data_IF_724111631504
#
_entry.id   IF_724111631504
#
_cell.length_a   1.000
_cell.length_b   1.000
_cell.length_c   1.000
_cell.angle_alpha   90.00
_cell.angle_beta   90.00
_cell.angle_gamma   90.00
#
_symmetry.space_group_name_H-M   'P 1'
#
loop_
_entity.id
_entity.type
_entity.pdbx_description
1 polymer ?
#
# COMPACT_ATOMS: atom_id res chain seq x y z
N UNK A 1 23.92 13.45 28.03
CA UNK A 1 23.31 12.66 27.80
C UNK A 1 22.06 11.90 26.44
N UNK A 2 23.29 12.12 25.35
CA UNK A 2 22.94 11.28 24.80
C UNK A 2 22.91 10.02 24.82
N UNK A 3 21.53 9.30 24.85
CA UNK A 3 21.57 8.04 24.81
C UNK A 3 21.81 7.30 23.54
N UNK A 4 22.99 6.89 23.72
CA UNK A 4 23.65 5.84 22.69
C UNK A 4 22.40 5.23 22.61
N UNK A 5 21.95 5.14 21.72
CA UNK A 5 20.76 4.04 21.35
C UNK A 5 21.89 2.51 21.03
N UNK A 6 21.90 1.55 21.28
CA UNK A 6 22.91 0.54 21.29
C UNK A 6 21.89 0.40 19.71
N UNK A 7 23.27 0.01 19.11
CA UNK A 7 22.81 -0.64 17.90
C UNK A 7 21.61 -1.64 17.20
N UNK A 8 21.69 -2.34 18.35
CA UNK A 8 20.77 -3.64 18.64
C UNK A 8 19.36 -3.13 18.48
N UNK A 9 18.96 -2.34 19.43
CA UNK A 9 17.53 -1.80 19.56
C UNK A 9 17.07 -1.03 17.73
N UNK A 10 18.18 -0.24 17.32
CA UNK A 10 17.76 0.42 15.89
C UNK A 10 17.62 -0.91 15.03
N UNK A 11 18.09 -1.87 14.99
CA UNK A 11 18.04 -3.21 14.49
C UNK A 11 16.64 -3.46 14.73
N UNK A 12 16.41 -3.85 15.97
CA UNK A 12 15.39 -4.25 16.43
C UNK A 12 13.52 -4.04 15.60
N UNK A 13 13.92 -2.77 15.56
CA UNK A 13 13.21 -1.81 15.01
C UNK A 13 12.39 -2.09 13.52
N UNK A 14 13.66 -1.79 12.82
CA UNK A 14 13.80 -2.03 11.46
C UNK A 14 13.53 -2.76 10.63
N UNK A 15 14.01 -4.24 11.28
CA UNK A 15 14.11 -5.72 10.76
C UNK A 15 12.77 -5.74 10.67
N UNK A 16 11.80 -5.77 11.60
CA UNK A 16 10.09 -6.18 11.40
C UNK A 16 9.58 -5.21 10.55
N UNK A 17 9.29 -4.19 10.47
CA UNK A 17 9.28 -3.34 9.25
C UNK A 17 9.54 -3.78 7.92
N UNK A 18 10.64 -3.81 8.04
CA UNK A 18 11.51 -4.55 6.48
C UNK A 18 10.72 -5.68 6.32
N UNK A 19 10.64 -6.30 6.81
CA UNK A 19 10.15 -8.09 6.84
C UNK A 19 8.69 -7.51 5.48
N UNK A 20 7.91 -6.74 6.84
CA UNK A 20 6.46 -6.56 6.78
C UNK A 20 6.14 -5.98 5.34
N UNK A 21 7.06 -4.76 5.05
CA UNK A 21 6.96 -4.00 3.94
C UNK A 21 7.42 -5.40 2.68
N UNK A 22 8.50 -5.94 2.77
CA UNK A 22 8.85 -6.93 1.78
C UNK A 22 7.81 -7.77 1.38
N UNK A 23 7.09 -8.57 2.42
CA UNK A 23 5.72 -8.87 2.44
C UNK A 23 4.83 -8.85 1.80
N UNK A 24 4.24 -7.74 2.00
CA UNK A 24 2.99 -7.16 1.83
C UNK A 24 3.61 -6.30 0.31
N UNK A 25 4.78 -5.90 -0.28
CA UNK A 25 4.94 -5.71 -1.22
C UNK A 25 5.11 -6.67 -2.12
N UNK A 26 5.86 -8.06 -1.75
CA UNK A 26 5.64 -9.27 -3.02
C UNK A 26 4.36 -9.85 -3.25
N UNK A 27 3.63 -9.66 -1.72
CA UNK A 27 2.29 -10.44 -2.42
C UNK A 27 1.32 -9.62 -2.90
N UNK A 28 1.87 -7.67 -3.40
CA UNK A 28 1.13 -7.66 -4.33
C UNK A 28 1.39 -7.56 -5.68
N UNK A 29 3.10 -7.71 -5.76
CA UNK A 29 3.52 -7.84 -6.99
C UNK A 29 3.53 -8.93 -7.54
N UNK A 30 3.22 -10.07 -6.83
CA UNK A 30 2.74 -11.89 -7.58
C UNK A 30 1.48 -11.42 -7.73
N UNK A 31 0.21 -10.51 -7.30
CA UNK A 31 -1.14 -10.78 -7.62
C UNK A 31 -1.40 -9.81 -8.95
N UNK A 32 -0.46 -8.49 -9.19
CA UNK A 32 -0.05 -8.00 -9.99
C UNK A 32 0.58 -8.52 -11.47
N UNK A 33 1.20 -9.24 -11.60
CA UNK A 33 2.08 -9.96 -12.48
C UNK A 33 2.47 -8.92 -13.73
N UNK A 34 3.74 -8.19 -12.92
CA UNK A 34 3.81 -6.69 -13.52
C UNK A 34 4.73 -7.60 -15.08
N UNK A 35 5.12 -7.02 -16.00
CA UNK A 35 6.23 -6.69 -16.67
C UNK A 35 7.55 -6.81 -16.07
N UNK A 36 8.30 -7.54 -16.35
CA UNK A 36 10.36 -7.70 -16.08
C UNK A 36 10.49 -5.73 -16.26
N UNK A 37 9.42 -5.45 -17.08
CA UNK A 37 10.37 -3.80 -17.09
C UNK A 37 9.66 -2.84 -16.06
N UNK A 38 8.28 -2.98 -15.59
CA UNK A 38 8.41 -2.50 -14.23
C UNK A 38 8.99 -2.90 -12.61
N UNK A 39 9.34 -4.14 -12.64
CA UNK A 39 10.43 -4.37 -11.64
C UNK A 39 11.60 -3.34 -11.98
N UNK A 40 12.25 -3.42 -13.02
CA UNK A 40 13.26 -2.76 -13.26
C UNK A 40 13.29 -1.69 -13.45
N UNK A 41 11.96 -0.73 -13.80
CA UNK A 41 11.88 0.65 -13.18
C UNK A 41 11.38 0.76 -11.87
N UNK A 42 11.28 -0.37 -11.48
CA UNK A 42 10.96 0.01 -9.32
C UNK A 42 12.01 0.34 -8.98
N UNK A 43 12.99 -0.71 -9.14
CA UNK A 43 14.49 -1.03 -8.77
C UNK A 43 15.65 0.42 -8.96
N UNK A 44 15.19 0.78 -10.23
CA UNK A 44 16.50 2.13 -10.79
C UNK A 44 15.73 3.47 -10.00
N UNK A 45 13.88 3.73 -9.65
CA UNK A 45 13.10 4.72 -8.83
C UNK A 45 13.94 4.80 -7.37
N UNK A 46 13.97 2.77 -6.53
CA UNK A 46 14.96 3.14 -5.90
C UNK A 46 15.80 3.34 -5.12
N UNK A 47 17.20 2.97 -6.08
CA UNK A 47 18.21 3.40 -6.48
C UNK A 47 18.44 4.99 -6.19
N UNK A 48 17.70 5.58 -7.26
CA UNK A 48 17.55 6.95 -7.50
C UNK A 48 17.41 7.95 -6.04
N UNK A 49 16.82 7.49 -5.71
CA UNK A 49 16.15 7.84 -4.38
C UNK A 49 16.75 7.81 -3.50
N UNK A 50 17.72 6.75 -3.36
CA UNK A 50 18.80 6.52 -2.12
C UNK A 50 20.19 7.16 -2.58
N UNK A 51 20.03 7.72 -3.99
CA UNK A 51 21.63 8.60 -4.00
C UNK A 51 21.82 9.97 -3.62
N UNK A 52 20.94 10.84 -3.53
CA UNK A 52 20.89 12.19 -2.68
C UNK A 52 21.63 11.76 -1.42
N UNK A 53 20.91 10.71 -0.29
CA UNK A 53 21.11 10.57 0.57
C UNK A 53 22.65 9.86 0.93
N UNK A 54 23.08 8.92 0.28
CA UNK A 54 24.31 8.01 -0.08
C UNK A 54 25.39 8.83 -0.30
N UNK A 55 25.32 10.27 -0.97
CA UNK A 55 26.24 11.56 -1.13
C UNK A 55 26.13 12.11 -0.07
N UNK A 56 25.12 12.70 0.54
CA UNK A 56 25.06 13.30 1.84
C UNK A 56 25.88 13.14 3.56
N UNK A 57 26.40 13.16 4.05
CA UNK A 57 27.44 12.75 5.38
C UNK A 57 26.47 12.80 6.56
N UNK A 58 25.10 13.26 6.29
CA UNK A 58 24.48 13.74 7.51
C UNK A 58 23.32 12.01 7.85
N UNK A 59 23.42 11.65 9.15
CA UNK A 59 23.32 10.22 9.57
C UNK A 59 21.12 10.72 9.38
N UNK A 60 21.08 12.12 9.97
CA UNK A 60 19.81 12.46 10.10
C UNK A 60 19.01 12.16 9.50
N UNK A 61 19.20 12.12 7.80
CA UNK A 61 18.68 12.41 6.43
C UNK A 61 18.51 11.48 5.93
N UNK A 62 19.87 10.27 6.24
CA UNK A 62 19.68 8.91 5.87
C UNK A 62 18.80 7.55 6.08
N UNK A 63 18.35 8.33 7.81
CA UNK A 63 16.97 7.78 8.55
C UNK A 63 15.71 8.33 7.62
N UNK A 64 15.20 9.35 7.06
CA UNK A 64 14.19 9.39 7.04
C UNK A 64 13.95 9.06 5.67
N UNK A 65 15.12 9.22 4.59
CA UNK A 65 15.60 8.39 3.44
C UNK A 65 15.45 6.86 3.34
N UNK A 66 15.66 6.20 4.55
CA UNK A 66 15.45 4.77 4.21
C UNK A 66 13.73 4.63 4.68
N UNK A 67 12.73 5.43 5.61
CA UNK A 67 11.42 5.08 5.87
C UNK A 67 10.62 5.61 4.41
N UNK A 68 11.09 6.59 3.70
CA UNK A 68 10.46 7.11 2.39
C UNK A 68 10.85 5.75 1.20
N UNK A 69 12.04 5.13 1.02
CA UNK A 69 12.52 3.97 0.26
C UNK A 69 11.02 2.87 0.74
N UNK A 70 10.84 2.75 1.89
CA UNK A 70 10.25 1.42 2.53
C UNK A 70 8.73 2.21 2.46
N UNK A 71 8.44 3.01 2.12
CA UNK A 71 7.27 3.34 1.83
C UNK A 71 6.99 3.36 0.70
N UNK A 72 7.87 3.82 -0.46
CA UNK A 72 7.46 3.87 -1.87
C UNK A 72 7.72 2.45 -2.72
N UNK A 73 8.44 1.28 -2.05
CA UNK A 73 8.15 -0.02 -2.04
C UNK A 73 7.43 -0.66 -1.93
N UNK A 74 6.03 0.10 -0.76
CA UNK A 74 4.94 -0.55 -0.48
C UNK A 74 3.74 0.25 -1.48
N UNK A 75 3.90 1.65 -1.29
CA UNK A 75 3.04 2.39 -2.30
C UNK A 75 3.01 2.26 -3.52
N UNK A 76 4.31 1.76 -4.22
CA UNK A 76 3.65 1.55 -5.94
C UNK A 76 2.94 0.77 -6.24
N UNK A 77 3.15 -0.74 -5.58
CA UNK A 77 2.52 -1.90 -5.91
C UNK A 77 1.07 -1.53 -5.44
N UNK A 78 0.64 -0.92 -4.17
CA UNK A 78 -0.58 -0.25 -3.72
C UNK A 78 -1.58 0.45 -4.48
N UNK A 79 -1.09 1.58 -5.31
CA UNK A 79 -1.46 2.28 -6.16
C UNK A 79 -1.71 1.71 -7.68
N UNK A 80 -0.94 0.64 -8.10
CA UNK A 80 -1.00 0.08 -9.21
C UNK A 80 -2.44 -0.69 -8.82
N UNK A 81 -2.36 -1.31 -8.00
CA UNK A 81 -3.26 -1.95 -7.42
C UNK A 81 -5.05 -1.49 -7.36
N UNK A 82 -4.59 -0.55 -6.66
CA UNK A 82 -5.94 0.55 -6.76
C UNK A 82 -6.66 1.22 -8.05
N UNK A 83 -5.54 1.74 -9.03
CA UNK A 83 -5.89 1.49 -10.78
C UNK A 83 -6.46 0.94 -10.76
N UNK A 84 -5.69 -0.37 -10.91
CA UNK A 84 -6.50 -2.19 -11.28
C UNK A 84 -8.15 -2.60 -10.59
N UNK A 85 -8.01 -2.01 -9.06
CA UNK A 85 -9.65 -2.36 -8.64
C UNK A 85 -10.19 -1.20 -9.07
N UNK A 86 -10.18 -0.17 -9.98
CA UNK A 86 -10.90 1.04 -9.58
C UNK A 86 -11.11 2.11 -8.58
N UNK A 87 -10.24 1.85 -7.38
CA UNK A 87 -9.68 2.92 -6.27
C UNK A 87 -10.79 2.17 -5.26
N UNK A 88 -11.33 0.57 -5.58
CA UNK A 88 -11.65 -0.28 -4.34
C UNK A 88 -10.83 0.33 -2.99
N UNK A 89 -11.58 0.52 -2.04
CA UNK A 89 -11.31 0.56 -0.82
C UNK A 89 -10.21 2.13 -0.43
N UNK A 90 -10.13 2.61 -1.68
CA UNK A 90 -9.39 3.72 -1.48
C UNK A 90 -9.34 4.73 -0.08
N UNK A 91 -10.37 4.70 0.71
CA UNK A 91 -10.32 5.63 1.99
C UNK A 91 -9.42 4.99 2.95
N UNK A 92 -9.45 3.52 2.86
CA UNK A 92 -8.42 3.11 3.80
C UNK A 92 -7.12 3.67 3.32
N UNK A 93 -6.68 3.68 2.06
CA UNK A 93 -5.06 4.08 1.82
C UNK A 93 -5.26 5.55 2.35
N UNK A 94 -6.28 6.27 1.98
CA UNK A 94 -6.11 8.02 2.23
C UNK A 94 -6.04 7.95 3.56
N UNK A 95 -6.73 7.62 4.78
CA UNK A 95 -6.31 7.42 5.82
C UNK A 95 -4.68 6.96 6.45
N UNK A 96 -4.35 5.53 5.71
CA UNK A 96 -3.31 5.15 5.87
C UNK A 96 -1.75 6.08 5.78
N UNK A 97 -2.10 6.45 4.46
CA UNK A 97 -1.16 8.08 4.21
C UNK A 97 -1.22 9.12 4.75
N UNK A 98 -2.09 10.12 5.74
CA UNK A 98 -2.35 10.42 6.14
C UNK A 98 -1.89 10.45 7.77
N UNK A 99 -2.09 8.96 8.05
CA UNK A 99 -1.50 8.26 9.91
C UNK A 99 -0.17 8.56 9.37
N UNK A 100 0.39 7.80 8.07
CA UNK A 100 1.86 7.80 7.64
C UNK A 100 2.79 8.99 7.86
N UNK A 101 2.05 9.97 7.40
CA UNK A 101 2.37 11.28 7.14
C UNK A 101 2.51 12.35 8.57
N UNK A 102 1.80 12.10 9.48
CA UNK A 102 1.72 12.21 10.63
C UNK A 102 3.01 11.37 11.70
N UNK A 103 2.73 10.17 11.34
CA UNK A 103 4.15 9.47 11.56
C UNK A 103 5.34 9.80 11.42
N UNK A 104 5.49 10.40 10.29
CA UNK A 104 6.84 10.82 9.43
C UNK A 104 7.29 12.50 10.18
N UNK A 105 6.27 13.09 10.22
CA UNK A 105 6.16 14.68 10.60
C UNK A 105 6.41 14.52 12.34
N UNK A 106 6.39 13.47 13.11
CA UNK A 106 6.63 13.43 14.72
C UNK A 106 7.87 12.49 14.53
N UNK A 107 8.18 12.13 13.11
CA UNK A 107 9.79 11.31 13.29
C UNK A 107 10.82 12.67 13.47
N UNK A 108 10.26 14.09 12.20
CA UNK A 108 11.24 14.78 12.40
C UNK A 108 11.39 16.02 13.35
N UNK A 109 10.19 15.92 14.25
CA UNK A 109 10.00 16.94 14.87
C UNK A 109 10.93 16.58 16.53
N UNK A 110 10.82 15.28 16.54
CA UNK A 110 11.70 14.50 17.89
C UNK A 110 12.97 15.54 18.23
N UNK A 111 14.27 15.53 17.40
CA UNK A 111 15.28 16.18 17.62
C UNK A 111 15.10 17.70 18.30
N UNK A 112 13.78 18.51 17.68
CA UNK A 112 13.35 19.30 17.96
C UNK A 112 12.77 19.57 19.54
N UNK A 113 11.94 18.65 19.43
CA UNK A 113 11.09 18.53 21.12
C UNK A 113 11.93 17.91 21.80
N UNK A 114 12.54 17.08 22.07
CA UNK A 114 13.44 16.33 22.94
C UNK A 114 13.86 17.49 24.01
N UNK A 115 14.30 18.55 23.93
CA UNK A 115 14.76 19.12 24.34
C UNK A 115 13.96 20.09 25.60
N UNK A 116 12.76 20.41 24.52
CA UNK A 116 12.17 20.99 25.33
C UNK A 116 10.76 20.39 26.44
N UNK A 117 10.66 18.74 25.99
CA UNK A 117 9.42 17.81 26.75
C UNK A 117 10.48 17.00 27.12
N UNK A 118 11.89 16.81 28.54
CA UNK A 118 12.30 15.57 28.84
C UNK A 118 11.61 14.71 29.60
N UNK A 119 12.09 13.58 28.39
CA UNK A 119 11.57 12.33 28.85
C UNK A 119 9.98 11.98 28.00
N UNK A 120 9.35 12.73 27.21
CA UNK A 120 8.07 12.91 26.61
C UNK A 120 8.20 12.79 24.94
N UNK A 121 9.10 13.64 24.49
CA UNK A 121 9.70 13.90 23.26
C UNK A 121 8.24 13.50 22.59
N UNK A 122 8.58 13.57 20.86
CA UNK A 122 7.29 12.98 20.13
C UNK A 122 7.61 11.99 19.84
N UNK A 123 8.74 10.93 20.17
CA UNK A 123 8.84 9.67 19.42
C UNK A 123 8.28 8.57 19.70
N UNK A 124 7.12 8.76 20.59
CA UNK A 124 6.51 8.03 21.22
C UNK A 124 5.21 7.93 19.87
N UNK A 125 4.50 8.40 19.30
CA UNK A 125 4.06 9.21 18.07
C UNK A 125 4.13 8.91 17.42
N UNK A 126 5.27 8.61 17.15
CA UNK A 126 5.69 8.37 15.49
C UNK A 126 5.62 6.55 15.71
N UNK A 127 5.81 5.92 16.66
CA UNK A 127 5.34 4.72 16.96
C UNK A 127 3.81 4.42 16.74
N UNK A 128 3.08 4.86 17.44
CA UNK A 128 1.74 4.90 17.48
C UNK A 128 0.73 5.29 16.00
N UNK A 129 1.18 6.22 15.40
CA UNK A 129 1.23 6.82 14.11
C UNK A 129 1.73 5.61 13.07
N UNK A 130 2.67 5.21 13.22
CA UNK A 130 3.31 4.19 12.46
C UNK A 130 2.61 2.53 12.58
N UNK A 131 2.35 2.17 14.20
CA UNK A 131 1.25 1.18 14.03
C UNK A 131 0.11 1.26 13.56
N UNK A 132 -0.40 2.52 13.93
CA UNK A 132 -2.11 2.53 12.72
C UNK A 132 -2.06 2.63 11.62
N UNK A 133 -0.81 3.21 10.93
CA UNK A 133 -0.84 2.85 9.38
C UNK A 133 -0.74 1.56 9.17
N UNK A 134 0.50 0.72 10.18
CA UNK A 134 0.39 -1.18 9.30
C UNK A 134 -1.02 -1.71 9.23
N UNK A 135 -1.76 -1.17 10.67
CA UNK A 135 -3.26 -1.92 10.73
C UNK A 135 -4.11 -1.36 9.79
N UNK A 136 -4.29 -0.13 9.05
CA UNK A 136 -4.68 0.25 8.11
C UNK A 136 -4.42 -0.30 6.87
N UNK A 137 -3.09 -0.99 6.85
CA UNK A 137 -2.48 -1.32 5.33
C UNK A 137 -2.89 -3.04 5.54
N UNK A 138 -2.40 -3.65 7.12
CA UNK A 138 -3.06 -4.94 6.86
C UNK A 138 -5.05 -5.05 6.93
N UNK A 139 -5.78 -3.76 6.86
CA UNK A 139 -6.89 -3.96 6.92
C UNK A 139 -7.45 -4.19 5.27
N UNK A 140 -6.62 -3.01 4.38
CA UNK A 140 -6.70 -3.26 3.53
C UNK A 140 -6.36 -4.39 2.73
N UNK A 141 -5.22 -5.32 3.19
CA UNK A 141 -5.32 -6.68 2.36
C UNK A 141 -5.81 -7.49 3.13
N UNK A 142 -6.30 -7.67 3.81
CA UNK A 142 -7.63 -8.23 4.53
C UNK A 142 -9.10 -7.88 2.91
N UNK A 143 -9.31 -6.71 3.07
CA UNK A 143 -10.87 -6.66 2.24
C UNK A 143 -10.32 -6.86 0.93
N UNK A 144 -9.02 -6.62 0.38
CA UNK A 144 -8.49 -7.03 -1.09
C UNK A 144 -8.64 -8.61 -1.64
N UNK A 145 -8.57 -9.25 0.06
CA UNK A 145 -8.84 -11.00 -0.37
C UNK A 145 -9.96 -11.65 0.50
N UNK A 146 -11.08 -10.87 1.09
CA UNK A 146 -12.22 -11.24 1.06
C UNK A 146 -13.05 -10.72 1.11
N UNK A 147 -12.90 -10.12 -0.04
CA UNK A 147 -13.63 -9.42 -1.03
C UNK A 147 -13.34 -9.73 -2.14
N UNK A 148 -14.34 -10.85 -3.04
CA UNK A 148 -14.53 -11.08 -4.73
C UNK A 148 -13.85 -9.48 -5.53
N UNK A 149 -13.08 -9.39 -6.51
CA UNK A 149 -13.60 -8.67 -7.49
C UNK A 149 -14.77 -8.81 -8.27
N UNK A 150 -15.50 -8.27 -8.14
CA UNK A 150 -16.67 -8.69 -9.02
C UNK A 150 -16.46 -8.84 -10.35
N UNK A 151 -16.57 -9.79 -11.13
CA UNK A 151 -16.41 -9.94 -12.40
C UNK A 151 -16.14 -8.63 -13.32
N UNK A 152 -14.96 -8.09 -13.70
CA UNK A 152 -15.23 -7.33 -14.66
C UNK A 152 -15.56 -7.08 -15.95
N UNK A 153 -16.31 -8.15 -16.12
CA UNK A 153 -17.22 -9.06 -17.09
C UNK A 153 -18.02 -9.76 -17.08
N UNK A 154 -19.14 -9.18 -16.43
CA UNK A 154 -20.46 -10.22 -16.79
C UNK A 154 -21.02 -9.30 -17.73
N UNK A 155 -20.56 -10.50 -19.21
CA UNK A 155 -21.41 -10.25 -20.14
C UNK A 155 -22.57 -10.65 -19.59
N UNK A 156 -23.40 -9.47 -19.62
CA UNK A 156 -25.48 -10.04 -19.94
C UNK A 156 -25.05 -11.18 -21.06
N UNK A 157 -26.27 -12.09 -20.34
CA UNK A 157 -26.35 -12.93 -20.87
C UNK A 157 -27.36 -12.37 -22.39
N UNK A 158 -26.65 -12.36 -23.54
CA UNK A 158 -27.95 -11.29 -24.34
C UNK A 158 -28.69 -12.54 -25.08
N UNK A 159 -29.72 -11.52 -24.24
CA UNK A 159 -31.45 -12.22 -24.97
C UNK A 159 -31.07 -12.20 -25.74
N UNK A 160 -31.15 -13.48 -26.43
CA UNK A 160 -31.01 -13.86 -27.55
C UNK A 160 -32.75 -13.88 -27.93
N UNK A 161 -33.01 -12.88 -28.67
CA UNK A 161 -34.26 -13.08 -29.51
C UNK A 161 -34.33 -14.06 -30.26
N UNK A 162 -34.47 -15.04 -29.78
CA UNK A 162 -34.58 -16.40 -30.61
C UNK A 162 -35.78 -15.92 -31.13
N UNK A 163 -36.05 -16.29 -32.57
CA UNK A 163 -36.77 -16.20 -33.59
C UNK A 163 -38.61 -17.00 -33.19
N UNK A 164 -39.66 -15.96 -32.79
CA UNK A 164 -40.60 -16.60 -32.53
C UNK A 164 -41.12 -17.32 -33.22
N UNK A 165 -40.95 -19.06 -33.12
CA UNK A 165 -41.79 -19.18 -34.17
C UNK A 165 -43.03 -19.20 -34.38
N UNK A 166 -43.96 -18.37 -35.08
CA UNK A 166 -45.11 -18.39 -35.51
C UNK A 166 -45.64 -19.72 -35.35
N UNK A 167 -46.06 -20.42 -34.41
CA UNK A 167 -46.89 -21.51 -34.41
C UNK A 167 -48.30 -21.14 -35.82
N UNK A 168 -48.64 -21.60 -36.67
CA UNK A 168 -49.73 -21.19 -37.50
C UNK A 168 -50.99 -21.79 -36.97
N UNK A 169 -52.25 -21.15 -36.02
CA UNK A 169 -53.31 -21.54 -35.71
C UNK A 169 -54.06 -22.40 -36.69
N UNK A 170 -54.27 -23.69 -36.92
CA UNK A 170 -55.09 -24.37 -37.33
C UNK A 170 -56.73 -24.52 -36.82
N UNK A 171 -57.32 -23.95 -37.80
CA UNK A 171 -58.61 -24.03 -37.70
C UNK A 171 -59.09 -25.44 -37.98
N UNK A 172 -59.75 -25.77 -37.36
CA UNK A 172 -60.19 -27.11 -37.77
C UNK A 172 -61.96 -26.90 -37.38
N UNK A 173 -62.45 -26.35 -38.41
CA UNK A 173 -63.59 -26.79 -38.91
C UNK A 173 -63.90 -28.30 -39.54
N UNK A 174 -65.37 -28.92 -38.58
CA UNK A 174 -66.31 -29.97 -39.11
C UNK A 174 -66.76 -30.99 -38.50
N UNK A 175 -68.09 -30.51 -37.91
CA UNK A 175 -69.49 -31.49 -37.97
C UNK A 175 -69.84 -31.75 -36.72
#
# INVERSE_FOLDING_TARGET
HALRIHPIFFYMAVIPILILVLLGAGYLWIRLRPRFVHLLAMLLLLVLMQLPFALSRETHYAIVAHYLTLATLILVPVTLTLVKTRFRHVQLIKLTLVCFGWAILFRFLDPLTAPILPGLGTHWLWHTFGAITTALLAEYFYRLETEPLAPLYRKEPTHGNGPRSGLPSRVTELA
#
